data_IF_859698716879
#
_entry.id   IF_859698716879
#
_cell.length_a   1.000
_cell.length_b   1.000
_cell.length_c   1.000
_cell.angle_alpha   90.00
_cell.angle_beta   90.00
_cell.angle_gamma   90.00
#
_symmetry.space_group_name_H-M   'P 1'
#
loop_
_entity.id
_entity.type
_entity.pdbx_description
1 polymer ?
#
# COMPACT_ATOMS: atom_id res chain seq x y z
N UNK A 1 -13.20 11.30 -18.27
CA UNK A 1 -14.16 10.92 -16.96
C UNK A 1 -13.18 11.17 -16.18
N UNK A 2 -12.81 12.71 -15.56
CA UNK A 2 -12.29 12.92 -13.89
C UNK A 2 -12.69 11.96 -12.64
N UNK A 3 -12.39 10.74 -12.10
CA UNK A 3 -13.11 10.52 -11.10
C UNK A 3 -12.81 11.45 -9.59
N UNK A 4 -13.88 12.10 -9.57
CA UNK A 4 -13.89 12.89 -8.29
C UNK A 4 -12.87 12.89 -7.02
N UNK A 5 -11.92 12.51 -7.14
CA UNK A 5 -10.71 12.22 -5.71
C UNK A 5 -11.19 13.01 -4.61
N UNK A 6 -12.27 13.61 -4.10
CA UNK A 6 -12.77 14.32 -3.10
C UNK A 6 -11.37 14.15 -1.64
N UNK A 7 -10.89 15.08 -1.24
CA UNK A 7 -9.92 15.07 0.41
C UNK A 7 -10.81 13.84 1.08
N UNK A 8 -10.22 12.67 1.69
CA UNK A 8 -11.24 12.21 2.86
C UNK A 8 -11.75 11.08 1.72
N UNK A 9 -11.37 10.73 0.34
CA UNK A 9 -11.96 9.52 -0.53
C UNK A 9 -10.83 7.97 -0.36
N UNK A 10 -9.99 7.84 0.67
CA UNK A 10 -9.65 6.78 1.53
C UNK A 10 -9.82 6.68 3.23
N UNK A 11 -10.59 7.17 3.74
CA UNK A 11 -11.02 7.15 4.93
C UNK A 11 -11.75 6.25 5.21
N UNK A 12 -11.82 4.91 6.39
CA UNK A 12 -12.58 4.11 6.58
C UNK A 12 -13.29 4.84 7.56
N UNK A 13 -14.86 4.84 7.69
CA UNK A 13 -15.45 5.17 9.12
C UNK A 13 -15.00 4.73 10.21
N UNK A 14 -14.97 5.70 11.32
CA UNK A 14 -14.46 5.54 12.39
C UNK A 14 -14.93 4.07 13.08
N UNK A 15 -16.81 4.16 12.77
CA UNK A 15 -17.59 3.27 13.40
C UNK A 15 -17.30 1.71 12.57
N UNK A 16 -16.91 1.70 11.91
CA UNK A 16 -16.58 0.82 10.77
C UNK A 16 -15.43 0.16 11.16
N UNK A 17 -14.61 1.31 11.46
CA UNK A 17 -12.91 0.14 12.10
C UNK A 17 -13.21 -0.12 13.69
N UNK A 18 -13.99 0.76 14.42
CA UNK A 18 -14.51 0.13 15.59
C UNK A 18 -15.44 -1.10 15.57
N UNK A 19 -16.41 -1.25 14.87
CA UNK A 19 -17.04 -2.99 14.74
C UNK A 19 -15.90 -3.70 14.55
N UNK A 20 -14.98 -3.67 13.67
CA UNK A 20 -13.82 -4.58 12.91
C UNK A 20 -13.46 -5.19 14.32
N UNK A 21 -12.98 -4.26 15.18
CA UNK A 21 -11.81 -4.14 16.32
C UNK A 21 -12.53 -4.87 17.57
N UNK A 22 -13.58 -4.94 17.53
CA UNK A 22 -14.53 -5.66 18.53
C UNK A 22 -15.03 -6.74 17.72
N UNK A 23 -15.52 -6.65 16.86
CA UNK A 23 -15.77 -7.93 15.80
C UNK A 23 -14.32 -9.47 15.71
N UNK A 24 -13.03 -8.90 16.13
CA UNK A 24 -11.94 -9.68 15.71
C UNK A 24 -11.22 -9.56 16.95
N UNK A 25 -11.99 -9.32 17.99
CA UNK A 25 -11.15 -8.45 19.37
C UNK A 25 -9.34 -8.44 19.28
N UNK A 26 -9.37 -7.01 18.06
CA UNK A 26 -8.54 -6.38 17.97
C UNK A 26 -8.56 -5.17 17.97
N UNK A 27 -7.04 -4.45 18.14
CA UNK A 27 -6.77 -3.16 18.50
C UNK A 27 -5.66 -2.86 17.29
N UNK A 28 -6.99 -1.41 16.72
CA UNK A 28 -6.03 -0.71 15.27
C UNK A 28 -4.60 0.23 16.05
N UNK A 29 -4.83 0.63 16.86
CA UNK A 29 -4.01 1.69 17.84
C UNK A 29 -2.35 0.75 18.08
N UNK A 30 -3.08 -0.51 18.80
CA UNK A 30 -1.77 -1.59 19.07
C UNK A 30 -1.23 -2.15 17.88
N UNK A 31 -1.76 -2.23 16.97
CA UNK A 31 -1.18 -2.70 15.50
C UNK A 31 -0.59 -1.30 14.56
N UNK A 32 -0.92 -0.29 15.52
CA UNK A 32 -0.18 0.60 14.63
C UNK A 32 1.25 0.83 15.06
N UNK A 33 1.46 0.64 16.80
CA UNK A 33 2.36 0.46 17.30
C UNK A 33 3.35 -0.04 17.03
N UNK A 34 2.78 -1.47 16.58
CA UNK A 34 4.06 -3.00 16.57
C UNK A 34 4.36 -2.24 14.70
N UNK A 35 4.08 -1.30 13.74
CA UNK A 35 4.56 -0.96 12.37
C UNK A 35 5.52 0.38 13.07
N UNK A 36 5.77 1.08 14.19
CA UNK A 36 6.53 2.50 14.12
C UNK A 36 7.93 2.06 14.08
N UNK A 37 8.80 0.44 14.23
CA UNK A 37 10.11 -0.09 14.01
C UNK A 37 9.95 0.30 12.18
N UNK A 38 9.03 0.00 11.16
CA UNK A 38 8.92 -0.03 9.69
C UNK A 38 8.83 1.79 9.37
N UNK A 39 10.17 2.29 8.96
CA UNK A 39 10.23 3.34 8.30
C UNK A 39 9.47 3.60 7.82
N UNK A 40 8.98 4.79 7.14
CA UNK A 40 7.88 5.16 6.37
C UNK A 40 8.93 5.54 5.09
N UNK A 41 8.40 5.54 3.79
CA UNK A 41 9.04 5.53 2.44
C UNK A 41 8.93 6.59 2.65
N UNK A 42 10.38 7.21 2.72
CA UNK A 42 11.10 8.73 2.54
C UNK A 42 10.73 9.25 1.64
N UNK A 43 10.09 8.72 0.50
CA UNK A 43 10.09 9.02 -0.95
C UNK A 43 9.08 8.29 -1.36
N UNK A 44 7.63 9.07 -1.68
CA UNK A 44 6.87 8.39 -3.06
C UNK A 44 7.15 8.33 -3.95
N UNK A 45 7.04 7.43 -4.63
CA UNK A 45 7.64 7.15 -6.04
C UNK A 45 7.12 8.10 -6.57
N UNK A 46 7.73 9.25 -7.59
CA UNK A 46 6.80 10.13 -8.32
C UNK A 46 6.34 9.63 -9.40
N UNK A 47 6.69 8.56 -9.88
CA UNK A 47 5.53 7.52 -11.02
C UNK A 47 4.40 6.87 -10.67
N UNK A 48 4.17 6.86 -9.26
CA UNK A 48 3.30 6.23 -8.65
C UNK A 48 1.67 6.19 -9.29
N UNK A 49 1.42 7.90 -9.33
CA UNK A 49 0.24 8.28 -9.89
C UNK A 49 0.53 8.87 -11.23
N UNK A 50 1.65 8.20 -11.97
CA UNK A 50 1.43 8.42 -13.53
C UNK A 50 0.82 8.16 -14.48
N UNK A 51 0.22 7.16 -14.38
CA UNK A 51 -0.98 6.53 -15.50
C UNK A 51 -2.40 7.86 -14.32
N UNK A 52 -2.82 8.65 -13.27
CA UNK A 52 -3.68 9.72 -13.09
C UNK A 52 -3.05 11.00 -13.94
N UNK A 53 -2.00 11.08 -14.03
CA UNK A 53 -1.46 12.42 -14.65
C UNK A 53 -1.56 12.32 -16.43
N UNK A 54 -1.37 10.86 -16.76
CA UNK A 54 -1.32 10.72 -18.12
C UNK A 54 -2.51 10.16 -19.26
N UNK A 55 -3.12 9.62 -18.13
CA UNK A 55 -4.17 8.47 -18.82
C UNK A 55 -3.22 6.94 -19.66
N UNK A 56 -1.73 7.10 -19.35
CA UNK A 56 -1.14 5.77 -19.71
C UNK A 56 -0.55 5.54 -18.97
N UNK A 57 -0.57 4.13 -19.12
CA UNK A 57 -0.06 2.87 -18.04
C UNK A 57 1.57 2.62 -18.87
N UNK A 58 2.60 2.43 -18.11
CA UNK A 58 3.87 1.69 -18.52
C UNK A 58 3.76 0.81 -19.39
N UNK A 59 4.39 0.30 -20.78
CA UNK A 59 4.95 -1.13 -21.01
C UNK A 59 5.55 -1.93 -20.30
N UNK A 60 5.31 -3.37 -19.57
CA UNK A 60 6.30 -3.96 -19.18
C UNK A 60 6.03 -5.52 -19.79
N UNK A 61 8.00 -5.37 -20.46
CA UNK A 61 8.07 -6.71 -21.19
C UNK A 61 8.27 -7.66 -19.70
N UNK A 62 7.29 -8.83 -20.07
CA UNK A 62 8.00 -10.19 -19.27
C UNK A 62 8.67 -10.76 -19.73
N UNK A 63 9.71 -11.04 -19.10
CA UNK A 63 11.00 -11.88 -19.63
C UNK A 63 10.50 -13.71 -19.15
N UNK A 64 10.36 -14.56 -19.20
CA UNK A 64 10.74 -16.09 -18.36
C UNK A 64 12.34 -15.93 -17.67
N UNK A 65 12.62 -15.84 -16.66
CA UNK A 65 13.79 -16.10 -16.16
C UNK A 65 13.73 -16.88 -15.38
N UNK A 66 14.85 -18.12 -14.91
CA UNK A 66 14.94 -18.94 -13.88
C UNK A 66 15.41 -18.30 -12.62
N UNK A 67 14.92 -18.89 -11.64
CA UNK A 67 14.89 -18.28 -10.53
C UNK A 67 16.22 -18.91 -10.10
N UNK A 68 17.60 -17.70 -9.48
CA UNK A 68 18.48 -18.27 -8.84
C UNK A 68 18.50 -19.03 -7.32
N UNK A 69 18.74 -20.29 -7.07
CA UNK A 69 18.73 -21.78 -6.10
C UNK A 69 19.97 -20.74 -5.48
N UNK A 70 19.14 -20.16 -4.07
CA UNK A 70 19.94 -19.79 -2.55
C UNK A 70 21.80 -19.56 -2.82
N UNK A 71 21.74 -18.48 -2.38
CA UNK A 71 23.05 -17.80 -2.69
C UNK A 71 23.50 -18.45 -0.99
N UNK A 72 24.74 -19.50 -0.69
CA UNK A 72 25.00 -19.72 0.34
C UNK A 72 25.44 -18.40 1.84
N UNK A 73 24.10 -18.40 2.95
CA UNK A 73 24.28 -17.91 3.71
C UNK A 73 26.27 -17.64 4.63
N UNK A 74 26.55 -16.73 4.21
CA UNK A 74 27.80 -16.89 5.16
C UNK A 74 27.65 -17.16 6.80
#
# INVERSE_FOLDING_TARGET
>A
MMSPQGVNMGMVKPDLVQKRDEKYNISSDDLKKLRLGIEETEWINPQADYWKKTGKGFAMDVERTDMKLITPFP
#
